data_IF_687919110327
#
_entry.id   IF_687919110327
#
_cell.length_a   1.000
_cell.length_b   1.000
_cell.length_c   1.000
_cell.angle_alpha   90.00
_cell.angle_beta   90.00
_cell.angle_gamma   90.00
#
_symmetry.space_group_name_H-M   'P 1'
#
loop_
_entity.id
_entity.type
_entity.pdbx_description
1 polymer ?
#
# COMPACT_ATOMS: atom_id res chain seq x y z
N UNK A 1 -49.24 32.99 -15.38
CA UNK A 1 -49.48 31.87 -15.20
C UNK A 1 -48.98 31.50 -13.89
N UNK A 2 -49.01 29.96 -13.00
CA UNK A 2 -48.55 29.62 -11.72
C UNK A 2 -46.87 29.62 -11.80
N UNK A 3 -46.42 30.13 -10.61
CA UNK A 3 -44.98 30.25 -10.63
C UNK A 3 -44.32 28.63 -9.68
N UNK A 4 -43.57 27.91 -10.78
CA UNK A 4 -43.18 26.60 -9.92
C UNK A 4 -41.67 27.12 -9.16
N UNK A 5 -41.61 26.33 -7.80
CA UNK A 5 -40.86 26.81 -7.29
C UNK A 5 -40.13 25.27 -6.57
N UNK A 6 -38.80 25.66 -6.21
CA UNK A 6 -38.11 24.41 -5.48
C UNK A 6 -38.03 24.94 -3.94
N UNK A 7 -37.99 24.00 -3.26
CA UNK A 7 -38.23 23.80 -1.72
C UNK A 7 -36.70 24.14 -1.12
N UNK A 8 -36.50 25.13 -0.65
CA UNK A 8 -34.83 25.27 -0.12
C UNK A 8 -34.59 24.38 1.03
N UNK A 9 -35.36 23.23 1.40
CA UNK A 9 -34.99 22.37 2.35
C UNK A 9 -34.71 21.05 1.73
N UNK A 10 -36.31 20.44 1.43
CA UNK A 10 -35.86 19.01 0.70
C UNK A 10 -35.40 18.65 -0.42
N UNK A 11 -35.11 19.67 -1.38
CA UNK A 11 -34.95 19.70 -3.02
C UNK A 11 -36.36 19.53 -3.59
N UNK A 12 -37.42 19.30 -3.31
CA UNK A 12 -39.00 18.84 -4.01
C UNK A 12 -39.23 19.98 -4.28
N UNK A 13 -39.93 19.91 -5.65
CA UNK A 13 -41.20 21.14 -6.31
C UNK A 13 -42.04 21.62 -5.28
N UNK A 14 -42.60 23.03 -4.93
CA UNK A 14 -43.60 23.73 -4.23
C UNK A 14 -44.60 23.66 -5.16
N UNK A 15 -45.92 22.81 -4.94
CA UNK A 15 -46.81 22.87 -5.35
C UNK A 15 -47.84 24.27 -5.43
N UNK A 16 -48.02 25.35 -6.82
CA UNK A 16 -48.23 26.64 -6.78
C UNK A 16 -48.77 26.92 -6.02
N UNK A 17 -49.36 27.91 -5.27
CA UNK A 17 -49.99 28.51 -4.07
C UNK A 17 -50.22 27.62 -2.94
N UNK A 18 -49.03 26.72 -2.40
CA UNK A 18 -48.76 25.62 -1.46
C UNK A 18 -47.85 26.19 -1.12
N UNK A 19 -47.26 25.45 0.22
CA UNK A 19 -46.02 25.81 1.56
C UNK A 19 -45.74 27.09 1.79
N UNK A 20 -44.93 27.74 2.76
CA UNK A 20 -44.71 28.90 3.21
C UNK A 20 -43.34 29.29 3.10
N UNK A 21 -43.51 30.47 2.67
CA UNK A 21 -41.99 31.41 3.00
C UNK A 21 -41.58 31.88 4.15
N UNK A 22 -40.36 31.60 5.00
CA UNK A 22 -40.25 32.06 5.76
C UNK A 22 -38.84 33.29 5.64
N UNK A 23 -38.64 33.89 6.49
CA UNK A 23 -38.32 35.21 6.39
C UNK A 23 -37.00 35.29 7.23
N UNK A 24 -35.57 35.35 7.22
CA UNK A 24 -34.81 35.58 8.41
C UNK A 24 -34.57 36.64 8.55
N UNK A 25 -33.76 37.35 10.01
CA UNK A 25 -33.62 38.53 10.66
C UNK A 25 -32.65 39.16 9.37
N UNK A 26 -31.54 38.29 9.16
CA UNK A 26 -30.83 39.04 7.86
C UNK A 26 -31.97 39.36 6.60
N UNK A 27 -32.51 39.01 6.31
CA UNK A 27 -33.02 39.32 4.92
C UNK A 27 -32.99 37.79 4.34
N UNK A 28 -32.68 36.78 4.35
CA UNK A 28 -32.66 35.57 3.65
C UNK A 28 -34.17 35.10 3.30
N UNK A 29 -34.91 34.44 2.14
CA UNK A 29 -35.78 33.89 2.17
C UNK A 29 -35.65 32.07 1.98
N UNK A 30 -36.35 31.36 2.82
CA UNK A 30 -36.40 29.96 2.69
C UNK A 30 -37.91 29.62 2.04
N UNK A 31 -38.17 28.65 1.14
CA UNK A 31 -39.62 28.11 0.91
C UNK A 31 -39.52 26.70 1.48
N UNK A 32 -40.57 26.74 1.99
CA UNK A 32 -40.72 25.44 2.33
C UNK A 32 -41.93 24.90 1.53
N UNK A 33 -42.00 23.28 1.49
CA UNK A 33 -43.16 22.91 0.51
C UNK A 33 -44.54 22.40 1.25
N UNK A 34 -43.79 22.39 2.60
CA UNK A 34 -44.18 21.51 3.72
C UNK A 34 -44.37 22.03 5.40
N UNK A 35 -45.34 21.97 6.38
CA UNK A 35 -44.98 22.35 7.37
C UNK A 35 -43.99 20.87 8.21
N UNK A 36 -43.79 19.61 7.51
CA UNK A 36 -42.91 18.97 8.10
C UNK A 36 -41.05 19.43 7.81
N UNK A 37 -41.10 20.01 6.54
CA UNK A 37 -39.52 21.22 6.25
C UNK A 37 -39.70 22.50 7.35
N UNK A 38 -40.37 23.13 7.47
CA UNK A 38 -40.68 23.56 8.72
C UNK A 38 -40.16 23.64 9.96
N UNK A 39 -40.77 22.16 10.43
CA UNK A 39 -40.71 21.75 11.78
C UNK A 39 -39.24 21.21 11.72
N UNK A 40 -38.56 20.67 10.93
CA UNK A 40 -37.60 19.88 10.52
C UNK A 40 -36.47 21.34 10.88
N UNK A 41 -36.32 22.11 10.11
CA UNK A 41 -35.64 23.68 9.91
C UNK A 41 -35.76 24.10 11.72
N UNK A 42 -36.77 24.39 12.16
CA UNK A 42 -37.09 24.54 13.79
C UNK A 42 -36.43 23.89 14.52
N UNK A 43 -36.37 22.54 14.12
CA UNK A 43 -35.51 20.94 15.51
C UNK A 43 -34.05 21.73 14.99
N UNK A 44 -33.54 22.21 14.42
CA UNK A 44 -32.01 22.56 13.92
C UNK A 44 -31.85 21.56 13.05
N UNK A 45 -32.50 20.67 12.73
CA UNK A 45 -31.77 19.30 11.34
C UNK A 45 -31.29 19.88 10.24
N UNK A 46 -30.19 19.85 9.71
CA UNK A 46 -29.68 20.47 8.24
C UNK A 46 -30.04 19.52 7.63
N UNK A 47 -30.65 19.43 5.98
CA UNK A 47 -31.03 18.83 5.27
C UNK A 47 -29.67 17.60 4.76
N UNK A 48 -28.68 18.27 4.63
CA UNK A 48 -27.88 17.19 4.20
C UNK A 48 -27.34 16.37 4.84
N UNK A 49 -28.05 16.51 6.54
CA UNK A 49 -28.26 15.14 7.47
C UNK A 49 -29.42 14.16 7.14
N UNK A 50 -30.01 14.67 6.05
CA UNK A 50 -31.24 13.08 6.49
C UNK A 50 -31.43 12.83 5.21
N UNK A 51 -31.38 11.62 4.91
CA UNK A 51 -31.69 10.59 4.13
C UNK A 51 -32.68 10.66 2.84
N UNK A 52 -33.88 11.34 3.16
CA UNK A 52 -34.59 11.54 2.85
C UNK A 52 -35.23 12.93 2.30
N UNK A 53 -34.44 13.51 2.30
CA UNK A 53 -34.21 14.78 1.21
C UNK A 53 -33.05 14.67 0.31
N UNK A 54 -32.91 15.15 -0.85
CA UNK A 54 -32.17 15.54 -1.71
C UNK A 54 -30.54 15.48 -0.99
N UNK A 55 -30.14 16.73 -0.71
CA UNK A 55 -29.18 16.69 -0.42
C UNK A 55 -28.57 15.83 0.48
N UNK A 56 -29.18 15.38 1.52
CA UNK A 56 -29.04 13.98 2.33
C UNK A 56 -28.59 13.23 1.62
N UNK A 57 -29.39 12.53 0.65
CA UNK A 57 -28.87 11.71 -0.33
C UNK A 57 -27.50 12.12 -1.26
N UNK A 58 -27.49 13.01 -1.55
CA UNK A 58 -26.28 13.42 -2.53
C UNK A 58 -24.89 13.38 -1.44
N UNK A 59 -25.27 13.68 -0.32
CA UNK A 59 -23.76 13.94 0.67
C UNK A 59 -23.67 12.63 1.35
N UNK A 60 -24.41 11.95 1.29
CA UNK A 60 -23.66 10.46 1.99
C UNK A 60 -23.42 9.60 0.69
N UNK A 61 -23.57 10.17 -0.44
CA UNK A 61 -23.17 9.36 -1.83
C UNK A 61 -21.68 9.93 -1.54
N UNK A 62 -21.37 10.91 -1.58
CA UNK A 62 -19.94 11.87 -1.71
C UNK A 62 -19.30 11.02 -0.79
N UNK A 63 -19.96 11.28 0.45
CA UNK A 63 -18.84 10.55 1.82
C UNK A 63 -18.99 9.56 1.23
N UNK A 64 -19.54 8.53 0.90
CA UNK A 64 -19.68 6.73 0.29
C UNK A 64 -18.43 6.74 -0.73
N UNK A 65 -18.05 7.59 -1.33
CA UNK A 65 -17.45 7.92 -2.55
C UNK A 65 -16.04 7.98 -1.80
N UNK A 66 -16.05 9.47 -1.06
CA UNK A 66 -14.77 9.95 -0.69
C UNK A 66 -14.07 8.58 0.32
N UNK A 67 -15.13 8.11 0.81
CA UNK A 67 -14.17 7.07 1.71
C UNK A 67 -13.79 5.56 1.04
N UNK A 68 -14.44 5.34 -0.24
CA UNK A 68 -14.06 4.27 -0.87
C UNK A 68 -12.72 4.83 -1.96
N UNK A 69 -12.83 5.95 -2.53
CA UNK A 69 -11.57 6.64 -2.92
C UNK A 69 -10.32 6.73 -1.96
N UNK A 70 -10.76 7.27 -0.61
CA UNK A 70 -9.56 6.98 0.53
C UNK A 70 -9.24 5.83 0.31
N UNK A 71 -10.15 4.47 1.00
CA UNK A 71 -9.55 3.40 1.07
C UNK A 71 -8.97 2.86 0.21
N UNK A 72 -9.07 2.94 -1.19
CA UNK A 72 -8.25 2.33 -2.60
C UNK A 72 -7.07 2.60 -2.06
N UNK A 73 -7.13 4.22 -2.49
CA UNK A 73 -5.61 5.11 -2.03
C UNK A 73 -4.63 4.50 -1.10
N UNK A 74 -5.14 4.45 -0.05
CA UNK A 74 -4.68 3.27 1.57
C UNK A 74 -3.81 1.98 0.71
N UNK A 75 -5.23 1.12 0.37
CA UNK A 75 -4.32 -0.28 -0.32
C UNK A 75 -3.44 -0.11 -1.58
N UNK A 76 -4.06 1.02 -2.55
CA UNK A 76 -2.86 0.82 -3.65
C UNK A 76 -1.14 1.36 -3.06
N UNK A 77 -1.32 2.32 -1.91
CA UNK A 77 -0.10 2.95 -1.14
C UNK A 77 0.66 1.64 -0.21
N UNK A 78 -0.31 0.64 0.48
CA UNK A 78 0.37 -0.76 1.02
C UNK A 78 1.33 -1.47 -0.04
N UNK A 79 0.22 -1.58 -1.12
CA UNK A 79 1.05 -2.56 -2.00
C UNK A 79 2.50 -2.12 -3.02
N UNK A 80 2.37 -0.59 -3.25
CA UNK A 80 3.65 0.22 -3.28
C UNK A 80 4.63 -0.11 -2.21
N UNK A 81 4.22 0.47 -0.94
CA UNK A 81 5.51 0.24 -0.04
C UNK A 81 5.84 -1.63 0.05
N UNK A 82 4.96 -2.52 -0.16
CA UNK A 82 5.46 -3.46 0.11
C UNK A 82 6.16 -3.97 -1.25
N UNK A 83 5.93 -3.99 -2.48
CA UNK A 83 6.84 -4.05 -3.60
C UNK A 83 8.31 -3.43 -3.98
N UNK A 84 8.49 -2.31 -2.77
CA UNK A 84 9.81 -1.40 -2.69
C UNK A 84 10.30 -2.40 -1.89
N UNK A 85 10.06 -2.89 -0.45
CA UNK A 85 10.50 -3.67 0.35
C UNK A 85 11.45 -4.71 0.03
N UNK A 86 10.11 -4.92 -1.27
CA UNK A 86 10.51 -6.75 -1.44
C UNK A 86 11.81 -6.22 -2.86
N UNK A 87 11.97 -5.26 -3.24
CA UNK A 87 13.20 -4.64 -4.17
C UNK A 87 14.34 -4.66 -3.62
N UNK A 88 14.16 -3.78 -2.22
CA UNK A 88 15.22 -3.77 -1.47
C UNK A 88 15.88 -4.67 -1.03
N UNK A 89 15.21 -5.86 -0.26
CA UNK A 89 15.40 -7.34 -0.02
C UNK A 89 16.23 -8.08 -0.94
N UNK A 90 15.69 -7.57 -2.27
CA UNK A 90 16.38 -8.69 -3.26
C UNK A 90 17.87 -8.25 -3.64
N UNK A 91 17.67 -6.85 -3.65
CA UNK A 91 19.09 -5.78 -3.62
C UNK A 91 19.97 -6.31 -3.14
N UNK A 92 19.65 -6.34 -1.34
CA UNK A 92 20.78 -6.51 -0.47
C UNK A 92 21.52 -8.14 -0.42
N UNK A 93 19.99 -8.71 -1.24
CA UNK A 93 20.50 -10.73 -1.26
C UNK A 93 21.99 -9.94 -2.36
N UNK A 94 21.36 -10.18 -3.68
CA UNK A 94 22.15 -9.86 -4.55
C UNK A 94 23.52 -9.31 -3.94
N UNK A 95 24.37 -8.58 -3.47
CA UNK A 95 25.28 -7.64 -3.30
C UNK A 95 25.71 -8.08 -2.40
N UNK A 96 25.17 -9.31 -1.34
CA UNK A 96 25.96 -9.94 -0.37
C UNK A 96 26.64 -11.37 -1.28
N UNK A 97 26.25 -11.68 -2.22
CA UNK A 97 26.37 -13.22 -3.16
C UNK A 97 27.78 -12.93 -4.02
N UNK A 98 27.60 -11.53 -4.52
CA UNK A 98 28.62 -11.03 -4.74
C UNK A 98 30.05 -10.74 -4.12
N UNK A 99 29.85 -10.19 -2.91
CA UNK A 99 31.20 -9.89 -2.01
C UNK A 99 31.74 -11.57 -1.80
N UNK A 100 30.85 -12.62 -1.47
CA UNK A 100 31.44 -13.90 -1.23
C UNK A 100 31.95 -14.73 -2.70
N UNK A 101 31.87 -14.32 -3.69
CA UNK A 101 32.48 -14.51 -4.60
C UNK A 101 33.78 -13.82 -4.90
N UNK A 102 34.20 -12.69 -4.43
CA UNK A 102 35.35 -12.23 -4.54
C UNK A 102 36.49 -12.56 -3.61
N UNK A 103 36.16 -13.37 -2.55
CA UNK A 103 37.41 -14.49 -1.76
C UNK A 103 37.86 -15.40 -2.56
N UNK A 104 37.33 -16.10 -3.20
CA UNK A 104 37.81 -17.39 -3.85
C UNK A 104 38.94 -17.07 -5.09
N UNK A 105 38.96 -15.78 -5.60
CA UNK A 105 40.16 -15.44 -6.44
C UNK A 105 41.23 -14.92 -6.29
N UNK A 106 41.60 -15.34 -4.75
CA UNK A 106 42.64 -14.90 -3.93
C UNK A 106 43.77 -16.52 -3.57
N UNK A 107 42.56 -18.04 -3.77
CA UNK A 107 43.37 -18.74 -3.72
C UNK A 107 44.11 -19.76 -4.52
N UNK A 108 43.91 -19.27 -5.87
CA UNK A 108 44.08 -19.87 -7.43
C UNK A 108 45.85 -19.67 -7.37
N UNK A 109 46.54 -18.59 -6.43
CA UNK A 109 47.94 -17.75 -6.41
C UNK A 109 48.99 -18.77 -5.71
N UNK A 110 48.63 -19.48 -4.61
CA UNK A 110 49.36 -20.02 -3.83
C UNK A 110 49.70 -21.83 -4.15
N UNK A 111 48.82 -22.24 -5.09
CA UNK A 111 49.43 -23.81 -5.71
C UNK A 111 50.69 -23.57 -7.14
N UNK A 112 51.00 -22.57 -7.33
CA UNK A 112 51.64 -23.10 -8.73
C UNK A 112 53.13 -22.72 -8.48
N UNK A 113 53.49 -22.51 -6.98
CA UNK A 113 55.30 -22.64 -6.66
C UNK A 113 55.29 -23.89 -6.12
N UNK A 114 54.50 -25.23 -6.36
CA UNK A 114 54.76 -26.33 -5.60
C UNK A 114 54.94 -27.34 -6.32
N UNK A 115 55.21 -27.23 -7.88
CA UNK A 115 55.25 -28.47 -8.68
C UNK A 115 57.21 -27.77 -9.60
N UNK A 116 58.25 -27.63 -8.67
CA UNK A 116 59.63 -28.12 -8.86
C UNK A 116 60.38 -28.39 -7.32
N UNK A 117 60.41 -28.87 -6.61
CA UNK A 117 60.95 -29.64 -5.93
C UNK A 117 60.97 -31.07 -4.95
N UNK A 118 60.75 -32.00 -5.96
CA UNK A 118 60.88 -33.33 -5.33
C UNK A 118 61.05 -34.41 -6.23
N UNK A 119 61.95 -34.13 -7.37
CA UNK A 119 62.74 -34.74 -8.81
C UNK A 119 64.36 -35.11 -8.38
N UNK A 120 64.53 -34.97 -6.87
CA UNK A 120 65.69 -35.11 -6.33
C UNK A 120 66.11 -35.69 -4.73
N UNK A 121 66.08 -36.74 -4.46
CA UNK A 121 66.67 -37.87 -3.68
C UNK A 121 65.64 -39.10 -3.68
N UNK A 122 66.48 -39.98 -3.11
CA UNK A 122 66.44 -41.65 -3.00
C UNK A 122 66.51 -42.40 -4.03
N UNK A 123 67.41 -42.04 -5.02
CA UNK A 123 68.26 -42.40 -5.87
C UNK A 123 69.44 -43.53 -5.10
N UNK A 124 70.01 -43.63 -4.00
CA UNK A 124 70.55 -44.25 -3.31
C UNK A 124 70.72 -45.05 -2.02
N UNK A 125 69.89 -46.39 -2.22
CA UNK A 125 69.96 -47.24 -1.63
C UNK A 125 69.41 -48.90 -2.06
N UNK A 126 70.36 -49.30 -2.93
CA UNK A 126 70.54 -50.66 -3.56
C UNK A 126 71.40 -50.78 -2.44
N UNK A 127 71.42 -52.91 -2.49
CA UNK A 127 72.70 -53.54 -2.08
C UNK A 127 72.65 -54.13 -0.56
N UNK A 128 72.00 -55.06 -0.26
CA UNK A 128 72.30 -56.09 0.82
C UNK A 128 71.32 -57.34 1.39
N UNK A 129 70.80 -57.95 0.72
CA UNK A 129 71.89 -59.49 0.82
C UNK A 129 70.92 -60.16 1.95
N UNK A 130 69.55 -61.21 1.37
CA UNK A 130 69.65 -62.54 1.92
C UNK A 130 70.21 -62.84 3.36
N UNK A 131 69.36 -63.52 4.38
CA UNK A 131 69.62 -64.75 5.36
C UNK A 131 68.75 -64.02 6.16
N UNK A 132 67.87 -64.75 7.00
CA UNK A 132 67.98 -66.85 7.04
C UNK A 132 66.74 -66.96 7.54
N UNK A 133 66.32 -68.35 7.91
CA UNK A 133 64.79 -68.64 8.43
C UNK A 133 64.89 -68.92 9.65
N UNK A 134 63.60 -69.67 10.48
CA UNK A 134 63.81 -70.25 11.60
C UNK A 134 63.37 -70.10 13.21
N UNK A 135 62.24 -70.54 13.40
CA UNK A 135 61.42 -71.28 14.58
C UNK A 135 61.30 -70.08 15.36
N UNK A 136 60.37 -70.11 16.85
CA UNK A 136 58.93 -71.33 17.21
C UNK A 136 57.32 -71.11 17.36
#
# INVERSE_FOLDING_TARGET
MPQNRTCDYCGDDVEPGTGTMFVHTNGSVVHYCSAKCEKNADLGREPRDLEWTEAGGHHQAEAEAEAEAAAEAEAEAEEEAAEEEEEEESEAAEEAEEAESGAEESEEAEDAEAESDEEADEAESAESADADEDEE
#
